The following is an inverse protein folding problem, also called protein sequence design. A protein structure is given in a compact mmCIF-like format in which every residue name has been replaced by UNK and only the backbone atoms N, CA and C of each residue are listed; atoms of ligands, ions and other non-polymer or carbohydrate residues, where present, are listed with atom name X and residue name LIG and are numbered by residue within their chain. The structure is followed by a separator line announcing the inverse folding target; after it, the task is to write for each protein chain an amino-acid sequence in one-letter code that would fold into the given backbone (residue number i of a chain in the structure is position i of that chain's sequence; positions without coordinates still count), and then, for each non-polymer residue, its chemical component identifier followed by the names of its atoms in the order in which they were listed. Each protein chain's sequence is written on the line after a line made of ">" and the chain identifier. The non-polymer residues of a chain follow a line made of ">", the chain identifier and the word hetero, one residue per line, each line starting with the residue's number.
data_IF_662193498190
#
_entry.id   IF_662193498190
#
_cell.length_a   1.000
_cell.length_b   1.000
_cell.length_c   1.000
_cell.angle_alpha   90.00
_cell.angle_beta   90.00
_cell.angle_gamma   90.00
#
_symmetry.space_group_name_H-M   'P 1'
#
loop_
_entity.id
_entity.type
_entity.pdbx_description
1 polymer ?
#
# COMPACT_ATOMS: atom_id res chain seq x y z
N UNK A 1 -19.70 25.61 -25.13
CA UNK A 1 -19.26 25.61 -24.13
C UNK A 1 -18.54 24.07 -24.64
N UNK A 2 -17.03 24.71 -24.52
CA UNK A 2 -15.89 23.26 -24.60
C UNK A 2 -15.52 23.96 -23.80
N UNK A 3 -15.37 23.27 -22.53
CA UNK A 3 -14.25 22.90 -21.45
C UNK A 3 -13.81 21.50 -21.49
N UNK A 4 -12.96 21.79 -22.68
CA UNK A 4 -11.85 21.03 -23.00
C UNK A 4 -10.96 20.96 -22.40
N UNK A 5 -10.34 20.02 -21.53
CA UNK A 5 -9.35 20.42 -20.28
C UNK A 5 -8.05 20.66 -20.88
N UNK A 6 -7.68 21.13 -21.74
CA UNK A 6 -6.50 21.45 -22.09
C UNK A 6 -5.53 22.15 -21.06
N UNK A 7 -4.64 21.64 -20.64
CA UNK A 7 -3.67 21.82 -20.03
C UNK A 7 -3.73 23.44 -19.34
N UNK A 8 -3.34 24.36 -20.11
CA UNK A 8 -3.30 26.04 -19.64
C UNK A 8 -4.81 25.99 -19.09
N UNK A 9 -6.08 25.94 -19.16
CA UNK A 9 -7.00 26.64 -18.45
C UNK A 9 -6.99 25.84 -16.62
N UNK A 10 -6.42 24.62 -16.89
CA UNK A 10 -6.42 23.75 -15.34
C UNK A 10 -5.53 24.49 -14.77
N UNK A 11 -4.22 24.91 -15.64
CA UNK A 11 -2.97 25.50 -14.78
C UNK A 11 -3.89 26.75 -14.16
N UNK A 12 -4.27 27.90 -15.17
CA UNK A 12 -5.05 28.74 -14.34
C UNK A 12 -5.56 28.97 -13.28
N UNK A 13 -6.73 27.89 -13.30
CA UNK A 13 -7.53 27.62 -11.85
C UNK A 13 -6.55 27.13 -11.04
N UNK A 14 -5.37 26.28 -11.09
CA UNK A 14 -4.63 25.49 -9.97
C UNK A 14 -3.71 26.93 -9.69
N UNK A 15 -3.28 27.81 -10.75
CA UNK A 15 -2.74 28.79 -9.83
C UNK A 15 -3.73 30.14 -8.57
N UNK A 16 -4.79 29.57 -9.11
CA UNK A 16 -6.13 31.21 -8.53
C UNK A 16 -6.52 29.87 -7.29
N UNK A 17 -6.72 28.76 -7.43
CA UNK A 17 -6.24 27.90 -6.01
C UNK A 17 -5.28 28.22 -4.84
N UNK A 18 -3.79 28.13 -5.88
CA UNK A 18 -3.13 28.34 -5.30
C UNK A 18 -2.59 29.50 -4.20
N UNK A 19 -3.23 30.78 -5.21
CA UNK A 19 -3.24 31.82 -4.35
C UNK A 19 -4.40 32.02 -3.40
N UNK A 20 -5.17 31.15 -3.32
CA UNK A 20 -6.54 31.46 -2.35
C UNK A 20 -5.82 30.49 -0.84
N UNK A 21 -5.58 29.51 -1.23
CA UNK A 21 -4.91 28.54 -0.43
C UNK A 21 -3.67 28.47 -0.01
N UNK A 22 -2.88 28.67 -0.63
CA UNK A 22 -1.44 28.97 -0.67
C UNK A 22 -0.86 27.49 -0.97
N UNK A 23 0.22 27.49 -1.95
CA UNK A 23 0.85 26.23 -2.37
C UNK A 23 1.61 25.12 -0.82
N UNK A 24 2.08 25.71 0.18
CA UNK A 24 2.22 25.21 1.16
C UNK A 24 0.78 24.47 2.10
N UNK A 25 -0.16 24.90 1.62
CA UNK A 25 -1.29 24.02 2.53
C UNK A 25 -1.79 23.21 1.32
N UNK A 26 -1.86 23.04 0.33
CA UNK A 26 -2.11 21.78 -0.58
C UNK A 26 -0.97 20.64 0.20
N UNK A 27 0.03 20.41 0.55
CA UNK A 27 0.71 19.01 0.95
C UNK A 27 0.31 19.34 2.03
N UNK A 28 0.03 19.94 3.09
CA UNK A 28 -0.44 19.46 3.86
C UNK A 28 -2.05 18.82 4.38
N UNK A 29 -2.39 19.72 3.25
CA UNK A 29 -3.96 19.03 2.95
C UNK A 29 -4.13 17.83 2.70
N UNK A 30 -3.12 16.97 1.32
CA UNK A 30 -2.97 16.27 1.03
C UNK A 30 -1.91 15.30 2.05
N UNK A 31 -1.36 15.08 3.11
CA UNK A 31 -1.22 14.20 3.62
C UNK A 31 -1.87 14.12 4.82
N UNK A 32 -3.18 14.83 5.33
CA UNK A 32 -4.33 14.53 5.68
C UNK A 32 -5.08 13.79 5.22
N UNK A 33 -5.49 13.88 3.96
CA UNK A 33 -6.28 13.06 3.34
C UNK A 33 -5.19 11.79 2.73
N UNK A 34 -4.22 11.95 3.03
CA UNK A 34 -3.60 10.53 2.68
C UNK A 34 -3.35 9.72 3.43
N UNK A 35 -3.70 10.03 5.06
CA UNK A 35 -3.80 9.52 6.47
C UNK A 35 -4.94 8.92 6.46
N UNK A 36 -5.93 9.40 6.05
CA UNK A 36 -7.42 9.26 6.40
C UNK A 36 -7.61 7.97 5.09
N UNK A 37 -7.60 8.52 3.75
CA UNK A 37 -7.33 6.84 2.66
C UNK A 37 -6.78 6.12 2.97
N UNK A 38 -5.65 6.22 3.93
CA UNK A 38 -4.76 4.65 3.99
C UNK A 38 -5.20 4.41 5.55
N UNK A 39 -6.64 5.09 6.21
CA UNK A 39 -7.13 4.01 7.45
C UNK A 39 -8.50 3.56 6.54
N UNK A 40 -9.13 4.21 5.97
CA UNK A 40 -10.07 3.66 5.05
C UNK A 40 -9.22 2.36 4.36
N UNK A 41 -8.37 2.45 3.59
CA UNK A 41 -8.23 1.41 3.02
C UNK A 41 -7.92 -0.26 3.80
N UNK A 42 -7.22 0.15 4.81
CA UNK A 42 -7.42 -0.67 6.04
C UNK A 42 -8.33 -1.17 6.19
N UNK A 43 -9.54 -0.14 6.57
CA UNK A 43 -10.84 -0.83 7.28
C UNK A 43 -11.71 -1.44 5.91
N UNK A 44 -11.46 -1.15 5.00
CA UNK A 44 -11.82 -1.88 4.01
C UNK A 44 -11.55 -3.16 3.13
N UNK A 45 -10.39 -3.40 3.53
CA UNK A 45 -9.71 -4.69 4.02
C UNK A 45 -10.45 -5.53 4.41
N UNK A 46 -10.85 -5.77 5.74
CA UNK A 46 -11.29 -6.14 6.92
C UNK A 46 -12.91 -6.81 5.90
N UNK A 47 -13.53 -5.51 5.41
CA UNK A 47 -15.14 -5.90 5.09
C UNK A 47 -15.28 -6.42 3.71
N UNK A 48 -13.48 -6.32 2.83
CA UNK A 48 -13.81 -6.91 1.48
C UNK A 48 -13.24 -8.42 1.47
N UNK A 49 -12.91 -9.09 2.58
CA UNK A 49 -11.76 -10.04 2.22
C UNK A 49 -13.25 -11.13 3.16
N UNK A 50 -14.31 -11.09 3.49
CA UNK A 50 -15.38 -11.75 3.70
C UNK A 50 -16.74 -11.92 2.63
N UNK A 51 -16.58 -10.49 2.13
CA UNK A 51 -17.34 -10.70 0.66
C UNK A 51 -16.54 -11.15 -0.19
N UNK A 52 -15.82 -11.47 -0.46
CA UNK A 52 -14.94 -11.73 -1.77
C UNK A 52 -15.16 -13.52 -1.33
N UNK A 53 -14.35 -13.93 0.02
CA UNK A 53 -15.08 -15.29 0.10
C UNK A 53 -16.61 -15.76 -0.11
N UNK A 54 -17.20 -15.06 0.12
CA UNK A 54 -18.81 -15.59 0.32
C UNK A 54 -19.10 -15.30 -1.43
N UNK A 55 -18.55 -14.30 -1.91
CA UNK A 55 -18.83 -14.49 -3.26
C UNK A 55 -17.98 -15.32 -4.58
N UNK A 56 -16.39 -15.55 -4.03
CA UNK A 56 -16.09 -16.39 -4.87
C UNK A 56 -16.11 -17.94 -4.40
N UNK A 57 -16.62 -18.92 -4.82
CA UNK A 57 -16.76 -20.45 -4.20
C UNK A 57 -15.90 -21.04 -5.82
N UNK A 58 -14.94 -20.27 -5.61
CA UNK A 58 -13.28 -20.92 -6.49
C UNK A 58 -12.71 -21.31 -5.41
N UNK A 59 -11.63 -22.91 -6.40
CA UNK A 59 -11.08 -23.70 -5.59
C UNK A 59 -9.73 -23.07 -5.31
N UNK A 60 -9.07 -23.23 -4.10
CA UNK A 60 -7.70 -22.48 -3.53
C UNK A 60 -6.95 -22.31 -4.08
N UNK A 61 -6.87 -21.12 -4.96
CA UNK A 61 -5.64 -20.40 -5.41
C UNK A 61 -4.51 -20.38 -5.11
N UNK A 62 -3.47 -21.70 -5.52
CA UNK A 62 -2.23 -22.10 -5.11
C UNK A 62 -1.68 -20.88 -3.88
N UNK A 63 -1.72 -20.84 -3.03
CA UNK A 63 -1.11 -19.39 -1.80
C UNK A 63 0.58 -19.49 -1.94
N UNK A 64 0.76 -18.39 -2.91
CA UNK A 64 1.86 -17.89 -3.44
C UNK A 64 2.82 -17.70 -2.29
N UNK A 65 3.90 -17.79 -1.57
CA UNK A 65 4.11 -17.67 -0.45
C UNK A 65 4.60 -15.99 -0.25
N UNK A 66 4.46 -14.97 0.46
CA UNK A 66 4.86 -13.88 0.17
C UNK A 66 6.71 -13.95 0.10
N UNK A 67 7.42 -13.03 -0.57
CA UNK A 67 8.79 -12.83 -0.75
C UNK A 67 9.20 -11.93 0.19
N UNK A 68 8.62 -11.36 1.09
CA UNK A 68 8.63 -10.40 2.19
C UNK A 68 7.90 -10.11 2.79
N UNK A 69 7.91 -9.40 4.31
CA UNK A 69 7.29 -9.16 5.18
C UNK A 69 7.88 -7.50 5.61
N UNK A 70 6.81 -6.73 5.91
CA UNK A 70 7.21 -5.44 6.15
C UNK A 70 7.13 -5.40 7.79
N UNK A 71 8.86 -4.88 8.07
CA UNK A 71 9.59 -4.95 9.35
C UNK A 71 8.73 -3.90 10.36
N UNK A 72 8.18 -3.02 10.09
CA UNK A 72 7.22 -2.31 11.01
C UNK A 72 6.06 -2.98 11.73
N UNK A 73 5.08 -3.81 10.67
CA UNK A 73 3.62 -4.14 10.51
C UNK A 73 3.67 -5.43 10.82
N UNK A 74 4.39 -6.44 10.06
CA UNK A 74 4.63 -7.76 9.11
C UNK A 74 3.46 -7.82 8.60
N UNK A 75 3.09 -7.01 7.66
CA UNK A 75 2.53 -7.67 6.32
C UNK A 75 3.18 -7.98 5.06
N UNK A 76 2.61 -9.21 4.88
CA UNK A 76 2.98 -10.49 3.98
C UNK A 76 2.82 -9.14 2.30
N UNK A 77 3.91 -8.97 1.73
CA UNK A 77 4.19 -8.23 0.75
C UNK A 77 4.87 -8.74 -0.58
N UNK A 78 3.64 -8.15 -1.67
CA UNK A 78 4.23 -8.91 -2.65
C UNK A 78 5.00 -8.38 -3.25
N UNK A 79 6.40 -8.93 -4.10
CA UNK A 79 7.41 -8.23 -4.68
C UNK A 79 6.90 -6.90 -5.47
N UNK A 80 8.02 -5.68 -5.78
CA UNK A 80 7.85 -4.52 -6.03
C UNK A 80 6.88 -3.43 -5.34
N UNK A 81 6.66 -3.06 -4.32
CA UNK A 81 6.18 -2.27 -3.59
C UNK A 81 7.23 -1.33 -2.87
N UNK A 82 7.55 0.04 -3.26
CA UNK A 82 8.74 1.15 -2.85
C UNK A 82 8.20 1.63 -1.74
N UNK A 83 6.60 1.56 -1.10
CA UNK A 83 6.29 1.78 0.36
C UNK A 83 5.26 0.92 1.00
N UNK A 84 5.21 0.46 2.35
CA UNK A 84 4.33 -0.31 2.92
C UNK A 84 2.87 0.24 2.58
N UNK A 85 1.80 -0.25 2.20
CA UNK A 85 0.30 0.24 2.04
C UNK A 85 -0.67 0.44 3.20
N UNK A 86 -0.46 -0.40 4.40
CA UNK A 86 -0.91 -0.66 5.58
C UNK A 86 -0.25 0.42 6.76
N UNK A 87 0.81 0.78 6.40
CA UNK A 87 2.19 1.88 7.63
C UNK A 87 2.65 3.29 6.67
N UNK A 88 2.99 2.98 5.91
CA UNK A 88 3.67 4.22 4.83
C UNK A 88 5.03 3.83 5.32
N UNK A 89 5.76 3.06 5.51
CA UNK A 89 7.20 3.19 5.40
C UNK A 89 7.66 2.81 4.37
N UNK A 90 9.00 3.23 3.66
CA UNK A 90 9.46 3.17 2.35
C UNK A 90 10.10 1.93 2.56
N UNK A 91 10.20 1.07 2.05
CA UNK A 91 10.67 0.11 1.35
C UNK A 91 11.50 -0.12 0.83
N UNK A 92 13.28 -0.46 1.34
CA UNK A 92 14.05 -0.14 0.40
C UNK A 92 14.77 -1.40 0.18
N UNK A 93 14.82 -1.51 -1.65
CA UNK A 93 14.95 -2.35 -2.51
C UNK A 93 16.38 -3.59 -1.88
N UNK A 94 17.08 -3.12 -0.63
CA UNK A 94 18.25 -4.06 -1.09
C UNK A 94 18.03 -4.87 0.54
N UNK A 95 17.10 -5.11 1.06
CA UNK A 95 16.96 -6.38 1.79
C UNK A 95 15.99 -7.09 1.19
N UNK A 96 17.01 -7.91 -0.14
CA UNK A 96 16.60 -8.65 -1.02
C UNK A 96 17.46 -9.65 -1.23
N UNK A 97 18.38 -10.20 -0.74
CA UNK A 97 19.50 -11.31 -0.14
C UNK A 97 19.64 -11.33 0.91
N UNK A 98 19.16 -12.81 1.25
CA UNK A 98 19.06 -14.09 1.94
C UNK A 98 17.69 -13.87 3.06
N UNK A 99 17.49 -14.86 3.51
CA UNK A 99 17.13 -15.38 4.02
C UNK A 99 18.00 -16.66 5.01
N UNK A 100 18.68 -16.04 5.68
CA UNK A 100 19.70 -16.56 6.86
C UNK A 100 18.48 -17.33 7.11
N UNK A 101 18.15 -18.75 7.05
CA UNK A 101 17.22 -19.89 7.68
C UNK A 101 17.70 -19.80 8.78
N UNK A 102 16.68 -19.61 9.75
CA UNK A 102 16.46 -20.23 11.21
C UNK A 102 17.17 -21.69 11.58
N UNK A 103 18.93 -21.46 12.13
CA UNK A 103 19.61 -22.43 12.19
C UNK A 103 18.94 -23.40 13.23
N UNK A 104 18.10 -23.41 13.62
CA UNK A 104 17.39 -24.27 14.98
C UNK A 104 15.93 -25.01 14.08
N UNK A 105 16.36 -26.21 13.13
CA UNK A 105 15.54 -27.33 13.17
C UNK A 105 16.10 -28.36 13.21
N UNK A 106 16.35 -28.76 14.69
CA UNK A 106 17.27 -29.94 15.08
C UNK A 106 16.63 -30.60 16.07
N UNK A 107 16.74 -32.31 15.73
CA UNK A 107 16.45 -33.12 16.41
C UNK A 107 14.52 -33.61 16.63
N UNK A 108 14.38 -34.35 15.43
CA UNK A 108 12.97 -35.41 15.90
C UNK A 108 13.68 -37.19 15.27
N UNK A 109 14.26 -37.44 16.15
CA UNK A 109 15.05 -38.81 16.20
C UNK A 109 14.15 -40.23 16.25
N UNK A 110 14.55 -41.04 15.68
CA UNK A 110 13.60 -42.17 14.99
C UNK A 110 14.89 -43.28 15.68
N UNK A 111 14.25 -43.97 16.84
CA UNK A 111 15.20 -45.25 17.38
C UNK A 111 13.94 -46.12 17.58
#
# INVERSE_FOLDING_TARGET
>A
MKVGLEIPEILVLLILALILFGPEKLPEYGAKLGRFLARLRQASQEVTQPLKAALEAEPPKPLKLPDRFCHRCGQPLEANFAFCPKCGRRLNQEEASFPSLPSHYSEGKSE
#
